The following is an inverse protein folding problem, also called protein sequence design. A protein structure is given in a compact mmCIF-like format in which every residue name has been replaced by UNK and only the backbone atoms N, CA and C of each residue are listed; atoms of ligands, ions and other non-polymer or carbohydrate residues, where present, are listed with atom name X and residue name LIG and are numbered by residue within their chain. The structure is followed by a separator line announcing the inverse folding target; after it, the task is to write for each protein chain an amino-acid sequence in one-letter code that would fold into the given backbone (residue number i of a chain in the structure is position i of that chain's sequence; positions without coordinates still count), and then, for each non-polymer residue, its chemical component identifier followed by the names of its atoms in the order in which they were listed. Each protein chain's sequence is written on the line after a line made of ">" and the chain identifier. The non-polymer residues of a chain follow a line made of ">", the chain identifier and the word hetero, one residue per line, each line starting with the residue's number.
data_IF_821585495424
#
_entry.id   IF_821585495424
#
_cell.length_a   1.000
_cell.length_b   1.000
_cell.length_c   1.000
_cell.angle_alpha   90.00
_cell.angle_beta   90.00
_cell.angle_gamma   90.00
#
_symmetry.space_group_name_H-M   'P 1'
#
loop_
_entity.id
_entity.type
_entity.pdbx_description
1 polymer ?
#
# COMPACT_ATOMS: atom_id res chain seq x y z
N UNK A 1 -17.05 3.53 -45.86
CA UNK A 1 -17.91 3.10 -44.52
C UNK A 1 -18.97 4.31 -43.98
N UNK A 2 -19.94 3.81 -44.06
CA UNK A 2 -21.42 5.31 -43.77
C UNK A 2 -21.00 5.62 -42.49
N UNK A 3 -21.69 7.11 -42.24
CA UNK A 3 -21.00 7.94 -40.65
C UNK A 3 -22.17 6.86 -40.27
N UNK A 4 -23.59 6.58 -40.58
CA UNK A 4 -24.40 6.19 -39.31
C UNK A 4 -23.40 4.57 -38.52
N UNK A 5 -22.63 3.97 -39.44
CA UNK A 5 -22.06 2.40 -38.83
C UNK A 5 -21.33 3.10 -37.61
N UNK A 6 -19.96 4.63 -38.52
CA UNK A 6 -19.05 5.57 -37.37
C UNK A 6 -19.85 5.52 -36.08
N UNK A 7 -21.02 6.09 -36.22
CA UNK A 7 -21.33 6.65 -35.55
C UNK A 7 -22.51 5.55 -34.08
N UNK A 8 -22.96 4.82 -34.70
CA UNK A 8 -23.38 3.73 -33.82
C UNK A 8 -22.18 2.92 -33.20
N UNK A 9 -20.58 2.49 -34.05
CA UNK A 9 -19.73 2.08 -33.24
C UNK A 9 -19.02 3.18 -31.95
N UNK A 10 -19.31 4.14 -31.79
CA UNK A 10 -18.98 5.39 -31.20
C UNK A 10 -19.22 5.54 -30.02
N UNK A 11 -20.73 5.45 -30.16
CA UNK A 11 -22.17 5.70 -29.07
C UNK A 11 -21.91 4.68 -28.29
N UNK A 12 -22.01 3.46 -28.75
CA UNK A 12 -21.52 1.68 -28.19
C UNK A 12 -20.34 2.02 -27.31
N UNK A 13 -18.80 2.47 -28.06
CA UNK A 13 -17.68 2.93 -27.26
C UNK A 13 -17.95 3.73 -26.40
N UNK A 14 -18.57 4.84 -26.34
CA UNK A 14 -18.68 5.79 -25.32
C UNK A 14 -19.89 4.96 -24.05
N UNK A 15 -20.54 4.82 -24.29
CA UNK A 15 -21.29 3.87 -23.64
C UNK A 15 -20.77 2.97 -22.73
N UNK A 16 -20.21 1.91 -23.34
CA UNK A 16 -18.94 0.69 -22.96
C UNK A 16 -17.61 1.77 -22.05
N UNK A 17 -17.53 2.94 -21.82
CA UNK A 17 -16.23 3.96 -21.42
C UNK A 17 -17.02 4.25 -20.33
N UNK A 18 -18.34 4.96 -20.31
CA UNK A 18 -18.91 5.15 -18.90
C UNK A 18 -19.39 4.34 -17.78
N UNK A 19 -19.53 2.64 -18.19
CA UNK A 19 -19.89 1.81 -17.45
C UNK A 19 -18.62 1.32 -16.88
N UNK A 20 -17.86 1.08 -17.56
CA UNK A 20 -16.20 0.71 -16.77
C UNK A 20 -15.48 1.89 -15.98
N UNK A 21 -15.99 2.79 -16.08
CA UNK A 21 -15.74 4.64 -15.24
C UNK A 21 -16.65 4.00 -14.18
N UNK A 22 -17.81 3.77 -14.03
CA UNK A 22 -18.30 3.23 -12.93
C UNK A 22 -18.36 2.46 -11.96
N UNK A 23 -17.88 1.03 -13.02
CA UNK A 23 -17.20 0.05 -12.32
C UNK A 23 -16.08 0.27 -11.37
N UNK A 24 -15.31 0.91 -12.05
CA UNK A 24 -14.11 1.45 -11.68
C UNK A 24 -14.21 2.05 -10.56
N UNK A 25 -15.11 3.22 -10.33
CA UNK A 25 -15.64 4.29 -9.00
C UNK A 25 -16.14 3.22 -8.12
N UNK A 26 -16.78 2.40 -8.07
CA UNK A 26 -17.63 1.32 -7.28
C UNK A 26 -16.10 0.35 -6.45
N UNK A 27 -15.76 0.13 -7.04
CA UNK A 27 -14.11 -1.24 -7.06
C UNK A 27 -13.26 -0.31 -6.53
N UNK A 28 -12.89 1.03 -6.58
CA UNK A 28 -12.11 2.17 -5.60
C UNK A 28 -12.32 2.52 -4.91
N UNK A 29 -13.65 2.48 -4.20
CA UNK A 29 -14.62 2.74 -2.49
C UNK A 29 -14.55 1.47 -1.91
N UNK A 30 -14.75 0.41 -2.70
CA UNK A 30 -14.78 -0.88 -1.85
C UNK A 30 -13.18 -0.97 -1.54
N UNK A 31 -12.48 -1.08 -2.45
CA UNK A 31 -10.99 -1.26 -2.14
C UNK A 31 -10.42 -0.21 -1.21
N UNK A 32 -10.93 1.18 -0.90
CA UNK A 32 -10.40 2.29 0.37
C UNK A 32 -11.05 1.33 1.77
N UNK A 33 -12.26 0.89 1.49
CA UNK A 33 -12.99 0.62 2.57
C UNK A 33 -12.48 -0.82 3.23
N UNK A 34 -11.62 -1.56 2.64
CA UNK A 34 -10.97 -2.87 2.63
C UNK A 34 -9.63 -2.23 3.96
N UNK A 35 -9.34 -1.44 2.55
CA UNK A 35 -7.93 -0.82 3.30
C UNK A 35 -7.72 -0.14 4.21
N UNK A 36 -8.74 0.67 4.63
CA UNK A 36 -9.01 1.10 5.89
C UNK A 36 -9.36 -0.08 7.40
N UNK A 37 -10.09 -1.00 6.94
CA UNK A 37 -9.85 -2.20 8.36
C UNK A 37 -8.97 -3.06 8.06
N UNK A 38 -8.18 -2.89 6.87
CA UNK A 38 -7.35 -3.84 6.72
C UNK A 38 -6.08 -2.83 7.74
N UNK A 39 -6.12 -1.56 7.74
CA UNK A 39 -5.42 -0.69 8.74
C UNK A 39 -5.37 -0.80 10.35
N UNK A 40 -6.45 -1.07 10.69
CA UNK A 40 -7.19 -0.76 11.71
C UNK A 40 -6.73 -2.01 12.29
N UNK A 41 -7.35 -3.23 11.94
CA UNK A 41 -7.53 -4.36 12.48
C UNK A 41 -5.78 -5.12 12.03
N UNK A 42 -5.00 -5.12 11.15
CA UNK A 42 -4.08 -5.72 10.93
C UNK A 42 -2.96 -5.06 11.01
N UNK A 43 -3.02 -4.15 10.52
CA UNK A 43 -1.30 -3.08 10.00
C UNK A 43 -0.95 -2.47 10.91
N UNK A 44 -1.43 -2.13 11.68
CA UNK A 44 -1.81 -0.61 13.05
C UNK A 44 -1.22 -1.62 14.31
N UNK A 45 -1.93 -2.51 14.71
CA UNK A 45 -1.44 -2.94 16.02
C UNK A 45 -0.69 -4.06 15.73
N UNK A 46 0.04 -4.78 14.51
CA UNK A 46 1.32 -5.42 14.40
C UNK A 46 2.32 -4.30 14.47
N UNK A 47 2.32 -3.05 13.39
CA UNK A 47 3.71 -2.17 12.96
C UNK A 47 3.93 -1.75 14.88
N UNK A 48 2.86 -1.50 16.05
CA UNK A 48 3.38 -1.29 16.80
C UNK A 48 3.97 -1.98 17.90
N UNK A 49 2.90 -3.41 17.78
CA UNK A 49 4.11 -4.32 18.32
C UNK A 49 5.16 -4.75 17.79
N UNK A 50 5.79 -4.65 16.36
CA UNK A 50 7.26 -4.61 16.01
C UNK A 50 8.30 -3.07 16.42
N UNK A 51 7.33 -1.97 16.50
CA UNK A 51 8.13 -0.78 17.21
C UNK A 51 8.70 -0.88 18.30
N UNK A 52 7.79 -1.42 19.80
CA UNK A 52 7.84 -2.04 21.10
C UNK A 52 8.97 -2.90 20.89
N UNK A 53 8.94 -4.14 20.03
CA UNK A 53 9.97 -5.41 20.63
C UNK A 53 11.46 -4.78 19.47
N UNK A 54 11.61 -3.70 18.55
CA UNK A 54 12.94 -2.88 18.53
C UNK A 54 12.98 -2.21 19.35
N UNK A 55 12.36 -1.38 19.67
CA UNK A 55 12.63 -0.49 20.75
C UNK A 55 13.56 -1.16 21.83
N UNK A 56 12.68 -2.55 22.38
CA UNK A 56 13.39 -3.31 23.53
C UNK A 56 14.89 -3.79 22.88
N UNK A 57 14.83 -3.66 21.76
CA UNK A 57 16.20 -4.50 20.98
C UNK A 57 17.56 -2.93 20.51
N UNK A 58 16.72 -2.05 20.74
CA UNK A 58 17.55 -0.62 20.65
C UNK A 58 17.66 -0.36 19.18
N UNK A 59 16.45 -0.52 18.55
CA UNK A 59 16.08 0.20 17.52
C UNK A 59 14.82 0.83 17.22
N UNK A 60 14.93 2.60 17.14
CA UNK A 60 13.93 3.51 17.91
C UNK A 60 13.34 3.54 16.44
N UNK A 61 11.82 3.09 16.34
CA UNK A 61 10.95 3.53 15.28
C UNK A 61 9.54 4.01 16.17
N UNK A 62 8.79 4.93 15.20
CA UNK A 62 7.70 5.45 15.48
C UNK A 62 6.90 4.88 14.72
N UNK A 63 4.96 5.17 15.00
CA UNK A 63 4.43 4.67 14.30
C UNK A 63 3.05 5.48 14.23
N UNK A 64 3.06 6.14 13.35
CA UNK A 64 2.18 7.11 12.15
C UNK A 64 1.15 6.73 11.12
N UNK A 65 -0.40 7.34 12.05
CA UNK A 65 -1.28 7.03 11.26
C UNK A 65 -1.70 8.28 10.07
N UNK A 66 -0.95 9.03 9.45
CA UNK A 66 -1.42 9.87 8.83
C UNK A 66 -2.71 9.77 7.44
N UNK A 67 -4.09 10.71 7.55
CA UNK A 67 -4.74 10.63 6.69
C UNK A 67 -5.00 9.08 5.63
N UNK A 68 -5.48 8.29 6.68
CA UNK A 68 -5.88 6.84 6.95
C UNK A 68 -4.94 5.69 6.38
N UNK A 69 -3.50 6.71 6.36
CA UNK A 69 -2.55 5.30 5.79
C UNK A 69 -1.26 4.96 7.45
N UNK A 70 -0.69 3.88 6.92
CA UNK A 70 0.46 3.70 7.96
C UNK A 70 1.99 3.66 7.82
N UNK A 71 2.21 4.53 8.89
CA UNK A 71 4.13 4.51 8.60
C UNK A 71 4.84 4.19 9.75
N UNK A 72 5.80 3.73 9.58
CA UNK A 72 6.46 3.38 10.92
C UNK A 72 7.57 3.64 10.03
N UNK A 73 8.59 5.15 10.82
CA UNK A 73 9.91 5.58 10.77
C UNK A 73 10.91 5.56 11.64
N UNK A 74 11.95 5.28 11.20
CA UNK A 74 12.89 5.35 12.23
C UNK A 74 13.39 7.03 12.86
N UNK A 75 13.49 6.89 14.02
CA UNK A 75 13.39 7.87 14.50
C UNK A 75 15.23 8.96 14.64
N UNK A 76 16.01 7.78 14.27
CA UNK A 76 17.56 8.48 13.66
C UNK A 76 17.64 9.11 12.57
N UNK A 77 16.51 8.90 11.11
CA UNK A 77 16.93 9.33 9.92
C UNK A 77 15.44 9.69 9.37
N UNK A 78 15.30 11.14 8.73
CA UNK A 78 14.23 11.64 8.45
C UNK A 78 13.65 11.17 7.13
N UNK A 79 13.80 10.16 6.60
CA UNK A 79 13.88 9.74 5.16
C UNK A 79 13.47 8.43 5.14
N UNK A 80 13.73 7.74 6.77
CA UNK A 80 13.90 6.42 6.91
C UNK A 80 12.70 6.04 7.54
N UNK A 81 12.12 5.20 6.84
CA UNK A 81 10.55 4.81 6.93
C UNK A 81 10.02 3.56 6.12
N UNK A 82 8.89 2.86 6.46
CA UNK A 82 8.35 2.21 5.94
C UNK A 82 6.93 2.25 5.86
N UNK A 83 6.19 3.05 4.29
CA UNK A 83 4.92 3.45 4.92
C UNK A 83 3.89 2.36 3.84
N UNK A 84 2.45 2.58 4.40
CA UNK A 84 1.68 1.71 3.51
C UNK A 84 0.94 2.59 3.07
N UNK A 85 0.61 1.96 1.87
CA UNK A 85 -0.87 2.65 0.34
C UNK A 85 -1.55 1.70 -0.06
N UNK A 86 -2.32 2.60 -0.83
CA UNK A 86 -3.64 1.31 -1.68
C UNK A 86 -3.24 1.68 -2.85
N UNK A 87 -2.76 0.86 -3.70
CA UNK A 87 -2.58 0.68 -4.67
C UNK A 87 -4.31 0.55 -5.76
N UNK A 88 -5.02 1.35 -5.95
CA UNK A 88 -6.55 1.03 -6.20
C UNK A 88 -6.65 0.93 -7.89
N UNK A 89 -5.34 1.09 -8.40
CA UNK A 89 -5.38 1.16 -9.79
C UNK A 89 -5.05 -0.22 -10.67
N UNK A 90 -4.54 -1.13 -9.63
CA UNK A 90 -4.14 -2.81 -10.27
C UNK A 90 -5.58 -3.58 -9.56
N UNK A 91 -5.69 -4.27 -10.27
CA UNK A 91 -6.41 -5.40 -10.45
C UNK A 91 -5.82 -6.74 -10.13
N UNK A 92 -6.16 -7.13 -9.19
CA UNK A 92 -6.58 -6.66 -7.75
C UNK A 92 -6.55 -5.15 -6.75
N UNK A 93 -7.01 -5.01 -6.64
CA UNK A 93 -6.20 -3.03 -6.13
C UNK A 93 -5.91 -3.97 -5.06
N UNK A 94 -4.23 -3.44 -4.59
CA UNK A 94 -3.60 -4.19 -3.45
C UNK A 94 -2.76 -3.46 -2.61
N UNK A 95 -2.30 -3.48 -1.55
CA UNK A 95 -1.53 -2.86 -0.80
C UNK A 95 -0.13 -2.84 -0.90
N UNK A 96 0.34 -1.74 -1.76
CA UNK A 96 1.93 -1.11 -1.38
C UNK A 96 2.70 -0.91 -0.45
N UNK A 97 3.39 -1.01 -0.03
CA UNK A 97 4.59 -0.34 1.08
C UNK A 97 5.81 0.28 0.02
N UNK A 98 6.09 1.37 0.51
CA UNK A 98 7.24 2.19 0.42
C UNK A 98 8.33 1.77 1.28
N UNK A 99 9.32 1.94 0.80
CA UNK A 99 10.47 1.52 1.61
C UNK A 99 11.55 2.90 1.81
N UNK A 100 11.71 3.60 1.84
CA UNK A 100 12.69 4.45 2.17
C UNK A 100 13.83 4.39 3.36
N UNK A 101 15.47 4.62 3.13
CA UNK A 101 16.55 4.41 4.03
C UNK A 101 17.59 5.36 3.46
N UNK A 102 18.03 5.60 4.30
CA UNK A 102 19.37 6.44 3.83
C UNK A 102 20.52 5.46 3.86
N UNK A 103 21.20 5.16 2.89
CA UNK A 103 22.84 4.61 2.75
C UNK A 103 23.67 5.51 2.39
N UNK A 104 24.30 5.96 3.48
CA UNK A 104 25.53 7.03 3.40
C UNK A 104 25.03 8.49 2.67
N UNK A 105 25.25 8.94 1.79
CA UNK A 105 24.55 10.36 1.26
C UNK A 105 23.73 10.20 0.30
N UNK A 106 22.91 9.16 0.13
CA UNK A 106 21.83 8.62 -0.44
C UNK A 106 20.51 7.94 0.07
N UNK A 107 19.79 8.72 -0.51
CA UNK A 107 17.92 7.74 -0.06
C UNK A 107 18.10 6.51 -1.22
N UNK A 108 17.40 5.85 -0.52
CA UNK A 108 17.39 4.36 -1.39
C UNK A 108 15.77 4.10 -1.20
N UNK A 109 14.59 4.57 -2.22
CA UNK A 109 13.39 4.18 -2.15
C UNK A 109 12.97 3.16 -2.77
N UNK A 110 12.59 1.82 -2.38
CA UNK A 110 11.69 1.13 -3.12
C UNK A 110 9.38 1.34 -2.88
N UNK A 111 9.29 0.55 -3.96
CA UNK A 111 8.01 0.34 -3.72
C UNK A 111 7.01 -0.84 -4.57
N UNK A 112 6.61 -1.71 -3.65
CA UNK A 112 6.05 -3.38 -3.92
C UNK A 112 5.14 -3.72 -3.02
N UNK A 113 4.47 -4.32 -3.67
CA UNK A 113 3.11 -4.74 -3.08
C UNK A 113 3.51 -5.34 -1.27
N UNK A 114 2.97 -5.46 -0.57
CA UNK A 114 2.73 -6.39 0.54
C UNK A 114 2.82 -7.79 0.34
N UNK A 115 1.75 -8.15 -0.35
CA UNK A 115 1.81 -9.89 -1.22
C UNK A 115 1.09 -9.16 -2.69
N UNK A 116 2.12 -9.83 -4.28
CA UNK A 116 1.48 -9.71 -5.23
C UNK A 116 -0.30 -10.05 -5.32
N UNK A 117 -0.77 -9.44 -6.21
CA UNK A 117 -1.97 -10.10 -6.88
C UNK A 117 -2.84 -10.25 -5.22
N UNK A 118 -3.13 -9.70 -4.21
CA UNK A 118 -3.55 -10.24 -3.15
C UNK A 118 -4.70 -8.55 -2.33
N UNK A 119 -5.82 -8.34 -2.19
CA UNK A 119 -6.58 -7.30 -2.01
C UNK A 119 -6.37 -7.15 0.02
N UNK A 120 -6.79 -6.02 -0.53
CA UNK A 120 -6.34 -5.60 0.78
C UNK A 120 -7.27 -6.77 2.28
N UNK A 121 -8.82 -6.94 1.76
CA UNK A 121 -9.19 -7.53 2.58
C UNK A 121 -8.69 -9.40 2.93
N UNK A 122 -8.12 -9.62 2.07
CA UNK A 122 -7.23 -11.31 2.20
C UNK A 122 -5.66 -11.11 2.58
N UNK A 123 -5.42 -10.45 2.92
CA UNK A 123 -4.12 -10.14 3.55
C UNK A 123 -4.26 -10.35 5.05
N UNK A 124 -3.58 -11.66 5.82
CA UNK A 124 -3.48 -11.80 7.02
C UNK A 124 -2.08 -11.12 7.44
N UNK A 125 -2.23 -11.08 9.27
CA UNK A 125 -1.09 -10.74 9.53
C UNK A 125 -0.21 -11.50 9.38
N UNK A 126 0.19 -12.41 9.25
CA UNK A 126 1.68 -13.28 8.53
C UNK A 126 2.01 -12.62 7.65
N UNK A 127 1.42 -12.44 6.48
CA UNK A 127 1.81 -12.04 5.19
C UNK A 127 2.74 -10.15 5.59
N UNK A 128 1.89 -9.52 6.44
CA UNK A 128 2.26 -8.32 6.64
C UNK A 128 3.72 -8.44 7.71
N UNK A 129 3.58 -9.12 8.75
CA UNK A 129 4.63 -9.65 9.49
C UNK A 129 6.02 -10.01 8.70
N UNK A 130 5.48 -11.18 7.81
CA UNK A 130 6.86 -11.51 6.53
C UNK A 130 7.20 -10.17 6.41
N UNK A 131 6.40 -9.28 5.47
CA UNK A 131 7.08 -8.63 4.50
C UNK A 131 8.05 -7.10 5.17
N UNK A 132 7.02 -6.99 6.87
CA UNK A 132 8.11 -5.89 7.54
C UNK A 132 8.96 -6.36 7.91
N UNK A 133 9.21 -7.74 8.48
CA UNK A 133 10.70 -8.07 8.54
C UNK A 133 11.89 -7.97 7.53
N UNK A 134 11.49 -8.71 6.81
CA UNK A 134 12.16 -8.35 5.30
C UNK A 134 12.31 -6.92 5.04
N UNK A 135 11.29 -6.04 5.47
CA UNK A 135 11.66 -4.47 5.02
C UNK A 135 12.48 -3.65 6.11
N UNK A 136 12.54 -4.55 7.11
CA UNK A 136 13.22 -3.78 8.50
C UNK A 136 14.76 -4.46 8.33
N UNK A 137 15.21 -5.29 7.12
CA UNK A 137 17.06 -6.09 6.94
C UNK A 137 17.85 -4.76 6.86
N UNK A 138 17.54 -3.75 6.14
CA UNK A 138 18.61 -2.38 6.18
C UNK A 138 19.04 -1.45 7.08
N UNK A 139 18.36 -1.55 8.29
CA UNK A 139 18.16 -1.31 9.66
C UNK A 139 18.96 -2.32 10.53
N UNK A 140 18.86 -3.28 10.37
CA UNK A 140 19.39 -4.87 11.30
C UNK A 140 20.75 -5.27 10.78
N UNK A 141 20.74 -5.29 9.94
CA UNK A 141 21.99 -5.32 9.13
C UNK A 141 23.47 -4.91 9.57
N UNK A 142 23.37 -3.04 9.71
CA UNK A 142 23.89 -2.56 10.15
C UNK A 142 25.41 -2.63 11.02
#
# INVERSE_FOLDING_TARGET
>A
MEIGIVRNRLTRAIAGARERTQQRRERTVTAGRAYEQFLEVVATPLARQIASSLKAEGYSFTVFTPGGGLRLANDRGRDDFIEFALDAASEPAQVVCRVSHTHGSRTLSDERPVKPHTPPDALTEEDVLAFLLDALEPWIER
#
